data_IF_014132878053
#
_entry.id   IF_014132878053
#
_cell.length_a   1.000
_cell.length_b   1.000
_cell.length_c   1.000
_cell.angle_alpha   90.00
_cell.angle_beta   90.00
_cell.angle_gamma   90.00
#
_symmetry.space_group_name_H-M   'P 1'
#
loop_
_entity.id
_entity.type
_entity.pdbx_description
1 polymer ?
#
# COMPACT_ATOMS: atom_id res chain seq x y z
N UNK A 1 8.40 14.33 5.46
CA UNK A 1 6.44 15.24 5.25
C UNK A 1 5.63 15.03 4.35
N UNK A 2 6.05 15.08 2.94
CA UNK A 2 4.97 15.29 1.54
C UNK A 2 5.00 13.51 1.42
N UNK A 3 5.61 12.44 1.78
CA UNK A 3 5.62 11.21 1.40
C UNK A 3 4.65 10.85 2.44
N UNK A 4 4.99 10.91 3.99
CA UNK A 4 4.56 10.46 4.72
C UNK A 4 2.88 10.67 4.89
N UNK A 5 2.76 12.12 4.58
CA UNK A 5 1.38 12.45 4.55
C UNK A 5 0.40 11.87 3.70
N UNK A 6 1.13 11.74 2.01
CA UNK A 6 0.58 10.70 1.07
C UNK A 6 0.48 8.85 1.48
N UNK A 7 1.14 8.64 2.27
CA UNK A 7 0.76 7.34 2.72
C UNK A 7 -0.19 6.88 3.72
N UNK A 8 -0.17 7.90 4.46
CA UNK A 8 -1.56 8.10 5.69
C UNK A 8 -2.62 8.53 5.37
N UNK A 9 -2.54 9.32 4.07
CA UNK A 9 -3.76 9.67 3.36
C UNK A 9 -4.34 8.25 2.56
N UNK A 10 -3.71 7.76 1.92
CA UNK A 10 -3.46 6.19 1.69
C UNK A 10 -4.17 5.17 2.36
N UNK A 11 -3.38 5.21 3.59
CA UNK A 11 -3.91 4.04 4.68
C UNK A 11 -5.14 4.84 4.86
N UNK A 12 -5.76 6.11 5.09
CA UNK A 12 -6.77 6.46 5.78
C UNK A 12 -7.69 5.75 4.81
N UNK A 13 -7.71 6.32 2.98
CA UNK A 13 -8.79 5.53 2.35
C UNK A 13 -8.66 4.40 2.29
N UNK A 14 -8.02 3.20 2.41
CA UNK A 14 -8.24 2.14 2.70
C UNK A 14 -8.51 1.14 3.78
N UNK A 15 -8.42 2.35 4.71
CA UNK A 15 -9.14 1.87 6.70
C UNK A 15 -10.54 2.22 6.46
N UNK A 16 -10.79 3.54 5.61
CA UNK A 16 -11.94 3.68 5.59
C UNK A 16 -12.80 2.81 4.61
N UNK A 17 -12.43 2.22 3.73
CA UNK A 17 -13.16 1.13 2.45
C UNK A 17 -13.84 -0.14 3.05
N UNK A 18 -12.76 -0.46 4.44
CA UNK A 18 -13.21 -1.44 5.04
C UNK A 18 -14.27 -1.51 5.67
N UNK A 19 -15.31 -2.38 5.66
CA UNK A 19 -16.60 -2.02 6.33
C UNK A 19 -16.86 -3.38 7.10
N UNK A 20 -17.44 -3.01 8.44
CA UNK A 20 -17.87 -4.47 9.08
C UNK A 20 -17.09 -5.15 9.89
N UNK A 21 -15.62 -4.59 10.13
CA UNK A 21 -14.38 -5.34 10.74
C UNK A 21 -13.42 -4.20 11.03
N UNK A 22 -12.74 -5.52 12.36
CA UNK A 22 -11.71 -4.49 13.54
C UNK A 22 -10.63 -4.33 12.44
N UNK A 23 -10.29 -3.35 12.39
CA UNK A 23 -9.05 -2.41 11.63
C UNK A 23 -7.97 -2.01 12.87
N UNK A 24 -7.17 -2.82 12.47
CA UNK A 24 -6.14 -2.80 12.99
C UNK A 24 -4.88 -1.93 12.36
N UNK A 25 -3.96 -0.70 12.18
CA UNK A 25 -3.12 0.20 11.57
C UNK A 25 -2.08 -0.43 11.91
N UNK A 26 -1.24 -1.44 11.77
CA UNK A 26 0.57 -2.05 11.98
C UNK A 26 0.95 -0.34 11.48
N UNK A 27 2.18 0.36 12.44
CA UNK A 27 3.32 0.96 11.51
C UNK A 27 4.29 0.32 12.05
N UNK A 28 5.62 0.60 11.24
CA UNK A 28 6.90 -0.07 10.85
C UNK A 28 7.50 0.20 12.39
N UNK A 29 8.11 -1.04 12.88
CA UNK A 29 9.09 -0.89 14.17
C UNK A 29 10.11 0.40 14.62
N UNK A 30 10.43 0.74 13.02
CA UNK A 30 11.25 1.81 13.16
C UNK A 30 10.79 3.26 12.78
N UNK A 31 9.44 3.25 13.05
CA UNK A 31 8.49 4.69 12.70
C UNK A 31 9.09 5.52 13.76
N UNK A 32 8.90 6.48 13.85
CA UNK A 32 9.29 7.99 14.91
C UNK A 32 7.99 8.01 15.43
N UNK A 33 7.87 8.80 16.87
CA UNK A 33 7.13 8.91 17.93
C UNK A 33 5.89 9.83 17.30
N UNK A 34 6.55 10.81 16.10
CA UNK A 34 5.98 11.84 15.67
C UNK A 34 5.31 11.66 14.35
N UNK A 35 5.65 9.85 13.58
CA UNK A 35 5.04 9.32 12.81
C UNK A 35 3.70 9.04 13.45
N UNK A 36 3.76 7.93 14.87
CA UNK A 36 2.66 7.51 15.10
C UNK A 36 1.55 8.37 15.74
N UNK A 37 2.33 9.67 15.94
CA UNK A 37 0.96 10.59 16.50
C UNK A 37 -0.09 10.96 15.60
N UNK A 38 0.50 11.53 14.27
CA UNK A 38 0.39 12.24 13.56
C UNK A 38 -0.75 10.45 12.63
N UNK A 39 -0.36 9.32 12.86
CA UNK A 39 -1.11 8.30 11.67
C UNK A 39 -2.27 8.37 13.26
N UNK A 40 -2.17 8.51 14.14
CA UNK A 40 -3.33 8.45 15.12
C UNK A 40 -4.28 9.60 14.90
N UNK A 41 -4.05 9.88 14.78
CA UNK A 41 -4.85 11.35 14.36
C UNK A 41 -5.79 11.69 13.17
N UNK A 42 -4.81 11.33 12.19
CA UNK A 42 -4.98 10.88 10.62
C UNK A 42 -6.06 10.22 10.04
N UNK A 43 -6.12 8.68 10.81
CA UNK A 43 -6.97 7.57 10.70
C UNK A 43 -7.89 7.55 11.88
N UNK A 44 -9.31 7.75 11.20
CA UNK A 44 -10.07 7.52 12.11
C UNK A 44 -11.05 6.00 11.73
N UNK A 45 -10.96 4.81 12.62
CA UNK A 45 -11.36 3.94 12.44
C UNK A 45 -10.88 2.31 12.07
N UNK A 46 -9.88 2.99 13.03
CA UNK A 46 -8.65 1.97 13.34
C UNK A 46 -7.54 2.08 14.19
N UNK A 47 -7.77 1.11 14.98
CA UNK A 47 -6.41 1.39 16.34
C UNK A 47 -5.22 0.99 15.61
N UNK A 48 -4.15 2.05 15.80
CA UNK A 48 -2.84 2.38 15.28
C UNK A 48 -2.09 1.93 16.73
N UNK A 49 -1.61 0.72 15.95
CA UNK A 49 -0.22 0.02 16.88
C UNK A 49 1.17 -0.16 15.86
N UNK A 50 1.88 0.44 17.20
CA UNK A 50 3.60 0.02 16.42
C UNK A 50 3.96 -0.97 16.70
N UNK A 51 4.68 -1.24 16.09
CA UNK A 51 5.45 -3.26 15.79
C UNK A 51 5.99 -3.16 17.03
N UNK A 52 7.35 -1.85 17.19
CA UNK A 52 8.14 -2.28 18.08
C UNK A 52 7.57 -2.63 19.72
N UNK A 53 5.97 -2.20 20.01
CA UNK A 53 5.60 -2.06 21.31
C UNK A 53 5.07 -3.75 21.14
N UNK A 54 5.19 -4.47 19.97
CA UNK A 54 4.30 -5.65 20.02
C UNK A 54 3.29 -5.49 18.76
N UNK A 55 2.50 -7.22 18.74
CA UNK A 55 1.78 -7.19 17.89
C UNK A 55 0.34 -6.99 18.89
N UNK A 56 -1.03 -6.04 18.49
CA UNK A 56 -1.90 -6.24 19.22
C UNK A 56 -2.74 -7.38 18.84
N UNK A 57 -3.87 -7.54 20.17
CA UNK A 57 -4.02 -9.03 20.88
C UNK A 57 -5.17 -8.72 18.89
N UNK A 58 -5.08 -9.97 18.69
CA UNK A 58 -5.53 -10.01 17.14
C UNK A 58 -7.09 -11.28 17.32
N UNK A 59 -8.14 -10.89 17.09
CA UNK A 59 -9.63 -11.48 17.06
C UNK A 59 -9.34 -12.01 16.12
N UNK A 60 -10.63 -13.35 15.77
CA UNK A 60 -10.79 -14.07 14.04
C UNK A 60 -11.62 -12.57 13.35
N UNK A 61 -10.49 -12.98 11.82
CA UNK A 61 -11.64 -12.12 11.04
C UNK A 61 -11.20 -10.80 11.02
N UNK A 62 -10.24 -10.09 11.86
CA UNK A 62 -9.79 -8.71 12.08
C UNK A 62 -8.88 -8.63 10.91
N UNK A 63 -8.98 -7.50 10.67
CA UNK A 63 -8.38 -7.01 9.16
C UNK A 63 -6.73 -6.13 9.83
N UNK A 64 -6.15 -6.29 9.16
CA UNK A 64 -4.45 -5.73 9.58
C UNK A 64 -4.08 -5.18 8.18
N UNK A 65 -3.67 -3.59 8.63
CA UNK A 65 -2.81 -2.79 7.41
C UNK A 65 -1.38 -2.22 8.13
N UNK A 66 -0.69 -2.67 7.46
CA UNK A 66 0.75 -2.44 7.71
C UNK A 66 1.05 -1.70 6.36
N UNK A 67 1.49 -0.73 7.20
CA UNK A 67 2.10 0.50 6.85
C UNK A 67 3.77 0.62 6.24
N UNK A 68 4.29 0.54 5.16
CA UNK A 68 5.83 0.92 5.33
C UNK A 68 6.48 -0.06 6.09
N UNK A 69 6.09 -0.90 5.93
CA UNK A 69 7.26 -2.44 6.80
C UNK A 69 8.51 -1.83 5.40
N UNK A 70 9.69 -1.69 6.85
CA UNK A 70 11.33 -1.26 6.50
C UNK A 70 12.08 -2.14 7.00
N UNK A 71 11.90 -3.30 7.75
CA UNK A 71 12.84 -3.95 9.29
C UNK A 71 12.47 -5.63 8.73
N UNK A 72 13.17 -6.55 8.98
CA UNK A 72 13.20 -7.82 9.15
C UNK A 72 11.82 -8.62 9.95
N UNK A 73 11.87 -7.78 11.36
CA UNK A 73 10.82 -8.22 12.03
C UNK A 73 9.65 -7.49 11.65
N UNK A 74 9.60 -6.51 10.76
CA UNK A 74 8.51 -6.05 10.32
C UNK A 74 7.15 -7.19 9.67
N UNK A 75 8.33 -7.53 8.55
CA UNK A 75 8.05 -8.60 8.14
C UNK A 75 7.41 -9.98 8.60
N UNK A 76 8.43 -10.19 9.65
CA UNK A 76 8.35 -11.35 10.58
C UNK A 76 6.95 -11.20 11.43
N UNK A 77 6.60 -10.27 11.58
CA UNK A 77 4.80 -9.83 12.17
C UNK A 77 4.13 -9.56 11.68
N UNK A 78 4.09 -9.50 9.92
CA UNK A 78 3.37 -9.74 9.18
C UNK A 78 3.03 -10.97 8.55
N UNK A 79 4.27 -12.08 8.57
CA UNK A 79 3.80 -13.32 8.32
C UNK A 79 3.15 -13.83 9.58
N UNK A 80 3.26 -13.75 10.63
CA UNK A 80 2.20 -14.40 11.94
C UNK A 80 0.82 -13.94 11.52
N UNK A 81 0.54 -12.75 11.70
CA UNK A 81 -0.67 -12.04 11.34
C UNK A 81 -1.29 -12.76 9.95
N UNK A 82 -0.72 -13.20 8.71
CA UNK A 82 -1.31 -13.86 8.00
C UNK A 82 -1.69 -15.25 8.39
N UNK A 83 -0.22 -15.77 8.98
CA UNK A 83 -0.19 -17.14 9.10
C UNK A 83 -1.68 -17.77 10.37
N UNK A 84 -1.78 -16.77 11.10
CA UNK A 84 -2.76 -16.69 11.91
C UNK A 84 -4.34 -16.47 11.51
N UNK A 85 -4.65 -16.30 10.13
CA UNK A 85 -6.16 -16.06 9.27
C UNK A 85 -6.47 -14.84 9.07
N UNK A 86 -5.48 -13.64 9.64
CA UNK A 86 -6.36 -12.60 9.45
C UNK A 86 -5.78 -12.29 8.17
N UNK A 87 -7.02 -11.30 7.45
CA UNK A 87 -6.72 -10.35 6.67
C UNK A 87 -5.36 -9.54 6.75
N UNK A 88 -4.51 -9.94 5.95
CA UNK A 88 -3.08 -8.67 5.98
C UNK A 88 -3.11 -7.71 4.87
N UNK A 89 -3.28 -6.52 4.80
CA UNK A 89 -3.21 -5.64 3.43
C UNK A 89 -1.24 -4.89 3.73
N UNK A 90 -0.35 -5.12 2.93
CA UNK A 90 0.58 -4.66 2.95
C UNK A 90 0.68 -3.06 2.02
N UNK A 91 0.94 -2.02 3.06
CA UNK A 91 1.19 -0.95 2.00
C UNK A 91 2.36 -0.23 1.65
N UNK A 92 3.32 0.03 0.62
CA UNK A 92 4.72 0.04 0.43
C UNK A 92 5.48 -0.57 1.12
N UNK A 93 4.94 -1.65 0.74
CA UNK A 93 6.51 -2.79 1.90
C UNK A 93 7.24 -3.36 0.47
N UNK A 94 8.31 -3.26 0.68
CA UNK A 94 9.28 -3.83 -0.36
C UNK A 94 9.93 -4.60 0.14
N UNK A 95 9.36 -6.30 0.13
CA UNK A 95 9.25 -7.64 0.40
C UNK A 95 10.46 -8.17 -0.44
N UNK A 96 12.06 -7.97 0.51
CA UNK A 96 13.82 -7.72 -0.59
C UNK A 96 13.69 -9.54 -0.69
N UNK A 97 13.22 -10.13 -0.02
CA UNK A 97 13.05 -11.98 -0.50
C UNK A 97 11.40 -12.42 -0.17
N UNK A 98 11.68 -13.24 -1.81
CA UNK A 98 10.62 -14.08 -1.90
C UNK A 98 9.67 -14.82 -0.53
N UNK A 99 10.51 -15.01 0.67
CA UNK A 99 10.04 -15.29 2.13
C UNK A 99 9.70 -14.76 3.13
N UNK A 100 9.86 -13.08 2.30
CA UNK A 100 9.30 -11.89 3.38
C UNK A 100 7.86 -11.66 3.59
N UNK A 101 7.40 -12.13 2.76
CA UNK A 101 5.67 -11.93 2.73
C UNK A 101 4.57 -13.22 2.39
N UNK A 102 4.01 -13.94 3.14
CA UNK A 102 3.31 -14.87 2.47
C UNK A 102 2.68 -14.65 1.29
N UNK A 103 2.86 -15.50 0.34
CA UNK A 103 2.08 -15.19 -0.79
C UNK A 103 0.50 -14.41 -1.12
N UNK A 104 0.31 -14.93 0.31
CA UNK A 104 -1.47 -14.60 0.50
C UNK A 104 -2.04 -13.26 0.93
N UNK A 105 -0.62 -11.98 1.14
CA UNK A 105 -0.59 -10.64 1.43
C UNK A 105 -1.42 -10.38 0.79
N UNK A 106 -2.66 -9.26 0.33
CA UNK A 106 -2.76 -8.53 -0.23
C UNK A 106 -1.68 -7.33 -0.28
N UNK A 107 -1.16 -6.54 -1.30
CA UNK A 107 -0.22 -5.67 -1.64
C UNK A 107 -1.26 -4.52 -2.25
N UNK A 108 -0.62 -3.26 -1.74
CA UNK A 108 -1.13 -1.74 -2.25
C UNK A 108 0.12 -1.27 -2.33
N UNK A 109 0.51 -0.25 -2.99
CA UNK A 109 1.38 1.07 -3.64
C UNK A 109 0.88 2.14 -4.07
N UNK A 110 0.88 3.50 -3.33
CA UNK A 110 0.93 4.40 -4.75
C UNK A 110 2.27 4.93 -5.50
N UNK A 111 1.10 5.32 -6.76
CA UNK A 111 1.97 5.36 -8.17
C UNK A 111 2.40 7.01 -8.13
N UNK A 112 3.80 7.71 -7.54
CA UNK A 112 4.01 9.10 -7.89
C UNK A 112 4.97 9.21 -9.28
N UNK A 113 4.89 9.45 -10.44
CA UNK A 113 5.60 10.17 -11.34
C UNK A 113 6.39 11.08 -10.42
N UNK A 114 7.75 11.13 -11.16
CA UNK A 114 8.73 12.48 -11.31
C UNK A 114 8.10 13.78 -11.78
N UNK A 115 6.75 14.27 -11.19
CA UNK A 115 6.68 15.06 -11.71
C UNK A 115 6.25 16.73 -10.72
N UNK A 116 6.94 17.63 -10.93
CA UNK A 116 7.07 18.85 -10.06
C UNK A 116 6.43 19.14 -8.58
N UNK A 117 5.18 18.34 -8.69
CA UNK A 117 4.00 18.88 -7.74
C UNK A 117 3.97 17.36 -6.79
N UNK A 118 4.59 16.59 -7.15
CA UNK A 118 4.74 15.36 -6.48
C UNK A 118 3.26 15.06 -5.59
N UNK A 119 2.56 14.86 -6.79
CA UNK A 119 1.03 14.44 -6.56
C UNK A 119 0.88 13.11 -6.85
N UNK A 120 0.05 12.08 -6.34
CA UNK A 120 -0.54 10.43 -6.32
C UNK A 120 -1.11 10.59 -8.16
N UNK A 121 -0.49 10.53 -8.63
CA UNK A 121 -1.27 9.68 -10.17
C UNK A 121 -1.64 8.39 -10.29
N UNK A 122 -1.73 7.52 -9.34
CA UNK A 122 -2.44 5.88 -9.54
C UNK A 122 -2.22 5.50 -8.49
N UNK A 123 -2.73 4.32 -8.19
CA UNK A 123 -1.92 2.86 -7.29
C UNK A 123 -2.12 1.43 -8.61
N UNK A 124 -1.27 0.84 -7.05
CA UNK A 124 -1.40 -0.86 -8.14
C UNK A 124 -1.76 -1.30 -6.61
N UNK A 125 -2.34 -2.34 -7.21
CA UNK A 125 -3.28 -2.81 -6.06
C UNK A 125 -2.93 -4.42 -6.55
N UNK A 126 -2.47 -5.07 -5.45
CA UNK A 126 -2.40 -6.65 -5.41
C UNK A 126 -4.11 -7.51 -5.03
N UNK A 127 -4.56 -7.78 -5.96
CA UNK A 127 -5.44 -8.86 -5.70
C UNK A 127 -5.53 -10.36 -5.52
N UNK A 128 -5.75 -10.69 -4.55
CA UNK A 128 -4.80 -11.80 -4.33
C UNK A 128 -5.71 -13.22 -4.81
N UNK A 129 -4.92 -14.07 -5.55
CA UNK A 129 -3.86 -14.60 -5.65
C UNK A 129 -2.46 -13.74 -6.47
N UNK A 130 -2.89 -13.37 -7.55
CA UNK A 130 -1.76 -12.99 -8.09
C UNK A 130 -2.36 -11.71 -9.40
N UNK A 131 -3.29 -10.85 -8.80
CA UNK A 131 -3.77 -9.84 -10.29
C UNK A 131 -3.78 -8.94 -9.62
N UNK A 132 -2.44 -8.18 -10.11
CA UNK A 132 -1.79 -6.98 -10.00
C UNK A 132 -2.67 -5.90 -10.65
N UNK A 133 -3.53 -5.04 -10.50
CA UNK A 133 -4.05 -3.94 -11.43
C UNK A 133 -3.27 -2.41 -10.85
N UNK A 134 -2.80 -2.10 -12.06
CA UNK A 134 -2.93 -0.34 -12.32
C UNK A 134 -4.09 0.48 -12.69
N UNK A 135 -4.17 1.47 -11.38
CA UNK A 135 -5.56 2.49 -11.26
C UNK A 135 -5.23 3.99 -11.25
N UNK A 136 -5.92 4.49 -12.61
CA UNK A 136 -5.92 5.94 -12.40
C UNK A 136 -6.14 6.27 -11.33
N UNK A 137 -5.12 7.27 -10.92
CA UNK A 137 -6.13 8.04 -8.93
C UNK A 137 -7.48 9.06 -9.41
N UNK A 138 -7.16 9.90 -10.65
CA UNK A 138 -8.37 10.33 -11.22
C UNK A 138 -9.58 10.23 -11.76
N UNK A 139 -9.69 9.00 -13.14
CA UNK A 139 -10.23 8.85 -13.43
C UNK A 139 -11.43 7.19 -12.70
N UNK A 140 -10.42 6.53 -11.84
CA UNK A 140 -10.13 5.50 -11.43
C UNK A 140 -10.42 4.66 -12.59
N UNK A 141 -9.73 4.49 -13.74
CA UNK A 141 -9.99 3.21 -15.00
C UNK A 141 -8.65 2.80 -14.68
N UNK A 142 -9.25 1.12 -14.84
CA UNK A 142 -8.18 0.68 -14.59
C UNK A 142 -7.43 0.61 -16.52
N UNK A 143 -6.11 0.83 -15.91
CA UNK A 143 -4.96 1.01 -16.87
C UNK A 143 -4.26 0.10 -17.39
N UNK A 144 -3.70 -1.02 -16.59
CA UNK A 144 -3.58 -2.89 -16.78
C UNK A 144 -4.10 -3.66 -15.83
N UNK A 145 -4.22 -4.72 -16.31
CA UNK A 145 -4.03 -5.54 -15.10
C UNK A 145 -2.77 -6.66 -15.33
N UNK A 146 -1.85 -7.34 -14.43
CA UNK A 146 -0.46 -7.63 -14.87
C UNK A 146 -0.83 -9.33 -13.74
N UNK A 147 0.29 -10.35 -14.11
CA UNK A 147 0.14 -11.43 -13.17
C UNK A 147 1.62 -11.27 -12.71
N UNK A 148 1.94 -12.32 -11.37
CA UNK A 148 2.88 -12.14 -10.85
C UNK A 148 4.58 -12.22 -11.73
N UNK A 149 3.91 -13.22 -12.67
CA UNK A 149 5.38 -13.52 -13.58
C UNK A 149 5.36 -12.06 -14.73
N UNK A 150 4.71 -11.11 -15.15
CA UNK A 150 4.77 -9.98 -15.53
C UNK A 150 5.52 -9.38 -14.81
N UNK A 151 5.13 -8.62 -13.60
CA UNK A 151 5.27 -7.34 -12.55
C UNK A 151 6.08 -7.85 -11.77
N UNK A 152 6.26 -9.05 -11.24
CA UNK A 152 7.88 -9.22 -10.34
C UNK A 152 9.12 -8.90 -10.30
N UNK A 153 9.73 -8.47 -9.49
CA UNK A 153 11.37 -8.73 -10.04
C UNK A 153 11.68 -10.10 -9.26
N UNK A 154 12.55 -10.70 -10.64
CA UNK A 154 12.62 -12.29 -10.74
C UNK A 154 12.97 -12.63 -9.45
N UNK A 155 12.72 -13.31 -8.78
CA UNK A 155 13.16 -14.27 -7.41
C UNK A 155 12.62 -13.34 -5.96
N UNK A 156 12.00 -12.73 -6.00
CA UNK A 156 11.57 -11.15 -5.23
C UNK A 156 9.65 -11.52 -5.38
N UNK A 157 9.36 -11.00 -4.09
CA UNK A 157 7.94 -10.45 -4.07
C UNK A 157 7.24 -9.78 -4.43
N UNK A 158 8.79 -8.34 -4.74
CA UNK A 158 8.39 -7.00 -5.15
C UNK A 158 8.13 -6.96 -6.49
N UNK A 159 6.79 -5.74 -6.90
CA UNK A 159 6.57 -5.17 -8.50
C UNK A 159 7.69 -4.09 -8.24
N UNK A 160 8.18 -4.65 -9.93
CA UNK A 160 8.58 -4.05 -10.99
C UNK A 160 7.58 -2.96 -11.16
N UNK A 161 7.72 -1.55 -10.48
CA UNK A 161 6.82 -0.21 -10.53
C UNK A 161 6.98 0.53 -11.91
N UNK A 162 8.04 0.13 -12.04
CA UNK A 162 8.47 1.16 -13.73
C UNK A 162 7.16 1.15 -14.39
N UNK A 163 6.90 -0.05 -15.15
CA UNK A 163 5.58 0.07 -15.43
C UNK A 163 4.29 0.76 -15.11
N UNK A 164 4.00 0.22 -14.23
CA UNK A 164 2.73 0.88 -13.31
C UNK A 164 2.85 2.75 -13.60
N UNK A 165 4.27 2.99 -13.04
CA UNK A 165 4.52 4.54 -12.88
C UNK A 165 4.39 5.24 -14.21
N UNK A 166 4.58 4.47 -15.40
CA UNK A 166 4.89 5.17 -16.65
C UNK A 166 3.33 5.04 -17.21
N UNK A 167 2.58 3.80 -16.87
CA UNK A 167 0.81 4.27 -17.46
C UNK A 167 0.05 5.25 -17.08
N UNK A 168 0.19 5.43 -15.77
CA UNK A 168 -0.08 6.55 -14.96
C UNK A 168 -0.09 8.07 -15.41
N UNK A 169 1.58 7.92 -15.75
CA UNK A 169 2.12 9.13 -15.98
C UNK A 169 1.31 9.74 -17.27
N UNK A 170 1.86 8.88 -18.10
CA UNK A 170 0.82 8.91 -19.55
C UNK A 170 -0.56 9.40 -19.33
N UNK A 171 -1.17 8.91 -18.78
CA UNK A 171 -2.77 8.31 -18.46
C UNK A 171 -2.95 10.39 -17.75
N UNK A 172 -1.95 10.84 -17.09
CA UNK A 172 -1.99 11.97 -16.31
C UNK A 172 -1.79 13.15 -17.67
N UNK A 173 -0.40 12.67 -18.78
CA UNK A 173 -0.24 13.42 -19.41
C UNK A 173 -1.41 14.02 -20.44
N UNK A 174 -1.43 13.16 -20.97
CA UNK A 174 -3.04 12.89 -21.81
C UNK A 174 -4.09 13.77 -21.23
N UNK A 175 -4.75 13.72 -20.12
CA UNK A 175 -5.46 14.77 -20.17
C UNK A 175 -4.91 16.02 -19.56
N UNK A 176 -3.73 16.20 -19.43
CA UNK A 176 -3.37 17.82 -19.66
C UNK A 176 -3.16 18.17 -20.74
N UNK A 177 -3.18 17.53 -21.79
CA UNK A 177 -2.80 18.00 -22.99
C UNK A 177 -4.47 18.06 -23.51
N UNK A 178 -5.52 17.38 -23.16
CA UNK A 178 -6.56 17.06 -23.61
C UNK A 178 -7.54 18.88 -23.12
N UNK A 179 -6.80 19.13 -21.58
CA UNK A 179 -7.21 20.35 -20.69
C UNK A 179 -6.80 21.41 -21.37
N UNK A 180 -5.82 21.61 -22.01
CA UNK A 180 -4.88 22.71 -22.52
C UNK A 180 -5.84 22.89 -24.09
N UNK A 181 -6.17 21.83 -25.07
CA UNK A 181 -6.90 21.99 -26.52
C UNK A 181 -8.15 22.44 -26.08
N UNK A 182 -9.22 22.32 -24.99
CA UNK A 182 -10.45 22.31 -24.41
C UNK A 182 -10.47 24.28 -24.14
N UNK A 183 -9.57 24.79 -24.58
CA UNK A 183 -9.69 26.26 -24.35
C UNK A 183 -8.77 26.58 -25.61
#
# INVERSE_FOLDING_TARGET
QLVESANLDFVRKVITSIKKRKVFLLTSSSCSGSFLEKATNTVSGATVHRLRDGLPDLGTDDVCVLTMPSSKSDYDAAKKVATGGNTLILINGFAKDTKSVPGDSTMAYYLKPLTYNSQVAGFLIREYPSAWTTIDSTTKEVLRIDDDGMILVRGTNTPDLRQSVRLVQKSFDQRAIEARKGR
#
